data_IF_045345239559
#
_entry.id   IF_045345239559
#
_cell.length_a   1.000
_cell.length_b   1.000
_cell.length_c   1.000
_cell.angle_alpha   90.00
_cell.angle_beta   90.00
_cell.angle_gamma   90.00
#
_symmetry.space_group_name_H-M   'P 1'
#
loop_
_entity.id
_entity.type
_entity.pdbx_description
1 polymer ?
#
# COMPACT_ATOMS: atom_id res chain seq x y z
N UNK A 1 -2.74 25.50 -18.26
CA UNK A 1 -2.22 24.82 -19.11
C UNK A 1 -2.00 23.81 -20.31
N UNK A 2 -1.41 23.99 -21.47
CA UNK A 2 -1.78 23.13 -22.48
C UNK A 2 -1.26 21.82 -21.92
N UNK A 3 -1.93 20.87 -22.84
CA UNK A 3 -1.42 19.56 -23.12
C UNK A 3 -0.30 19.39 -23.22
N UNK A 4 0.83 19.56 -22.29
CA UNK A 4 1.91 19.40 -22.29
C UNK A 4 2.25 17.54 -22.47
N UNK A 5 2.22 16.58 -23.36
CA UNK A 5 2.07 15.54 -23.15
C UNK A 5 3.19 15.19 -22.21
N UNK A 6 2.90 14.21 -21.29
CA UNK A 6 3.63 13.05 -20.04
C UNK A 6 4.39 12.55 -20.87
N UNK A 7 5.95 12.79 -21.53
CA UNK A 7 6.44 11.81 -22.30
C UNK A 7 7.68 11.96 -21.38
N UNK A 8 8.39 11.34 -20.14
CA UNK A 8 9.70 11.11 -19.74
C UNK A 8 9.86 9.84 -19.77
N UNK A 9 8.57 8.91 -19.14
CA UNK A 9 9.35 7.46 -18.52
C UNK A 9 8.55 6.27 -20.01
N UNK A 10 9.46 5.19 -19.95
CA UNK A 10 8.76 4.40 -20.44
C UNK A 10 7.54 3.96 -20.81
N UNK A 11 7.18 4.23 -19.51
CA UNK A 11 5.47 3.80 -19.46
C UNK A 11 4.40 5.13 -20.00
N UNK A 12 4.94 6.48 -20.33
CA UNK A 12 4.25 7.04 -21.04
C UNK A 12 4.06 6.72 -22.41
N UNK A 13 4.85 6.09 -23.02
CA UNK A 13 4.88 5.46 -24.73
C UNK A 13 3.61 4.22 -24.77
N UNK A 14 2.54 3.98 -24.14
CA UNK A 14 1.87 2.94 -24.74
C UNK A 14 2.11 2.05 -26.14
N UNK A 15 2.46 1.04 -25.89
CA UNK A 15 2.88 -0.08 -26.77
C UNK A 15 4.06 0.02 -27.14
N UNK A 16 5.25 0.71 -26.62
CA UNK A 16 6.43 0.54 -26.81
C UNK A 16 6.80 -0.54 -26.58
N UNK A 17 7.22 -1.59 -27.12
CA UNK A 17 8.13 -2.82 -27.21
C UNK A 17 9.25 -2.47 -26.05
N UNK A 18 9.31 -3.69 -25.28
CA UNK A 18 10.62 -3.12 -23.89
C UNK A 18 11.37 -4.08 -24.56
N UNK A 19 12.26 -3.81 -24.72
CA UNK A 19 13.15 -5.30 -25.74
C UNK A 19 14.48 -5.31 -24.32
N UNK A 20 15.05 -6.11 -24.10
CA UNK A 20 16.54 -6.70 -23.21
C UNK A 20 17.22 -5.63 -23.33
N UNK A 21 17.81 -4.80 -24.36
CA UNK A 21 18.44 -3.99 -24.79
C UNK A 21 18.25 -2.38 -24.27
N UNK A 22 16.83 -1.95 -24.45
CA UNK A 22 16.14 -1.09 -23.85
C UNK A 22 15.81 -0.99 -22.53
N UNK A 23 16.22 -1.91 -21.51
CA UNK A 23 15.83 -2.01 -20.37
C UNK A 23 17.25 -1.92 -19.49
N UNK A 24 18.06 -2.76 -20.27
CA UNK A 24 19.69 -2.34 -20.00
C UNK A 24 20.05 -1.11 -19.93
N UNK A 25 19.47 -0.50 -21.20
CA UNK A 25 20.56 0.66 -21.51
C UNK A 25 19.51 1.93 -20.60
N UNK A 26 18.89 1.59 -20.26
CA UNK A 26 17.95 2.17 -18.99
C UNK A 26 18.53 2.20 -17.79
N UNK A 27 18.40 1.34 -17.60
CA UNK A 27 19.37 0.91 -16.14
C UNK A 27 20.57 1.86 -16.27
N UNK A 28 21.41 1.46 -17.01
CA UNK A 28 22.96 1.85 -17.18
C UNK A 28 22.88 3.54 -16.91
N UNK A 29 21.75 4.24 -17.31
CA UNK A 29 21.40 5.98 -17.41
C UNK A 29 21.16 6.02 -16.46
N UNK A 30 20.32 5.26 -15.59
CA UNK A 30 19.83 5.47 -14.22
C UNK A 30 21.49 5.44 -12.90
N UNK A 31 22.01 4.77 -13.31
CA UNK A 31 23.52 4.67 -12.90
C UNK A 31 24.25 5.97 -12.97
N UNK A 32 24.76 6.42 -14.00
CA UNK A 32 25.15 7.59 -14.71
C UNK A 32 23.98 8.81 -13.66
N UNK A 33 22.91 8.87 -14.01
CA UNK A 33 22.00 10.22 -13.51
C UNK A 33 22.16 10.22 -11.72
N UNK A 34 22.01 8.57 -10.97
CA UNK A 34 22.24 8.58 -9.88
C UNK A 34 23.63 9.17 -9.32
N UNK A 35 24.69 9.15 -9.94
CA UNK A 35 26.08 9.64 -9.68
C UNK A 35 25.83 10.83 -10.08
N UNK A 36 25.19 11.70 -11.39
CA UNK A 36 26.04 12.49 -11.31
C UNK A 36 24.26 14.00 -10.37
N UNK A 37 23.25 13.22 -10.02
CA UNK A 37 22.63 14.31 -9.48
C UNK A 37 21.76 13.80 -8.05
N UNK A 38 22.04 12.72 -7.51
CA UNK A 38 21.37 12.22 -6.80
C UNK A 38 22.16 11.85 -5.40
N UNK A 39 23.73 11.29 -5.85
CA UNK A 39 24.41 10.85 -4.74
C UNK A 39 25.02 11.84 -3.78
N UNK A 40 25.36 13.02 -4.51
CA UNK A 40 25.77 14.06 -3.64
C UNK A 40 24.67 15.03 -2.31
N UNK A 41 23.56 14.80 -3.04
CA UNK A 41 22.41 15.49 -2.28
C UNK A 41 22.39 14.85 -0.77
N UNK A 42 22.15 15.92 -0.40
CA UNK A 42 21.83 15.67 1.79
C UNK A 42 20.54 15.27 2.24
N UNK A 43 20.48 14.32 2.94
CA UNK A 43 18.82 14.08 3.89
C UNK A 43 18.48 15.34 3.70
N UNK A 44 18.45 16.38 4.42
CA UNK A 44 17.48 17.88 4.47
C UNK A 44 16.82 18.09 2.97
N UNK A 45 17.96 18.06 1.96
CA UNK A 45 17.24 18.42 0.49
C UNK A 45 16.57 17.29 -0.33
N UNK A 46 16.79 15.80 0.26
CA UNK A 46 16.16 14.91 -0.47
C UNK A 46 14.56 14.87 0.76
N UNK A 47 14.49 15.25 1.44
CA UNK A 47 13.78 15.53 2.20
C UNK A 47 12.49 16.35 1.98
N UNK A 48 12.88 17.36 2.17
CA UNK A 48 12.39 18.92 1.65
C UNK A 48 11.68 19.05 0.33
N UNK A 49 12.58 17.96 -0.52
CA UNK A 49 11.74 17.50 -2.05
C UNK A 49 10.72 16.99 -1.67
N UNK A 50 10.58 15.63 -1.15
CA UNK A 50 9.87 14.89 -0.75
C UNK A 50 8.42 15.41 -0.29
N UNK A 51 8.84 16.28 0.61
CA UNK A 51 7.64 16.71 1.12
C UNK A 51 7.09 17.83 0.18
N UNK A 52 7.57 18.53 -0.41
CA UNK A 52 7.06 19.68 -1.66
C UNK A 52 6.47 18.88 -2.52
N UNK A 53 6.62 17.38 -2.63
CA UNK A 53 5.65 16.64 -3.58
C UNK A 53 4.43 16.16 -3.37
N UNK A 54 4.78 15.82 -1.46
CA UNK A 54 2.89 15.49 -0.85
C UNK A 54 2.37 16.40 -0.57
N UNK A 55 3.13 17.97 -0.40
CA UNK A 55 2.26 18.77 -0.47
C UNK A 55 1.56 19.15 -1.90
N UNK A 56 2.25 19.16 -2.67
CA UNK A 56 1.36 19.66 -4.66
C UNK A 56 0.21 18.33 -3.86
N UNK A 57 0.34 17.21 -4.07
CA UNK A 57 -0.46 15.67 -3.54
C UNK A 57 -2.02 16.21 -2.24
N UNK A 58 -1.65 17.07 -1.54
CA UNK A 58 -2.19 17.29 -0.73
C UNK A 58 -3.22 18.27 -1.23
N UNK A 59 -2.96 18.93 -2.28
CA UNK A 59 -3.51 20.42 -3.09
C UNK A 59 -4.82 19.99 -3.24
N UNK A 60 -5.64 20.34 -3.53
CA UNK A 60 -6.66 19.87 -4.56
C UNK A 60 -6.98 20.29 -5.83
N UNK A 61 -6.02 21.76 -5.80
CA UNK A 61 -6.26 22.29 -7.03
C UNK A 61 -4.22 21.89 -8.38
N UNK A 62 -4.13 20.23 -7.43
CA UNK A 62 -2.97 20.33 -8.45
C UNK A 62 -3.13 19.45 -9.74
N UNK A 63 -2.77 19.91 -10.59
CA UNK A 63 -2.98 19.21 -11.76
C UNK A 63 -2.83 17.92 -12.11
N UNK A 64 -2.03 17.39 -11.64
CA UNK A 64 -1.78 15.72 -11.82
C UNK A 64 -2.44 14.86 -10.59
N UNK A 65 -2.69 15.59 -9.42
CA UNK A 65 -3.54 14.90 -8.93
C UNK A 65 -5.18 14.95 -9.27
N UNK A 66 -5.63 16.03 -10.13
CA UNK A 66 -6.89 15.88 -10.82
C UNK A 66 -6.72 14.68 -11.71
N UNK A 67 -5.95 14.93 -12.84
CA UNK A 67 -5.64 13.61 -13.47
C UNK A 67 -5.77 12.35 -13.17
N UNK A 68 -5.35 12.34 -11.92
CA UNK A 68 -5.00 11.11 -11.13
C UNK A 68 -7.09 10.61 -10.96
N UNK A 69 -7.15 11.45 -10.19
CA UNK A 69 -8.94 11.84 -9.69
C UNK A 69 -10.01 11.41 -11.11
N UNK A 70 -9.89 11.88 -12.01
CA UNK A 70 -10.64 12.38 -13.30
C UNK A 70 -10.69 11.32 -14.03
N UNK A 71 -9.32 9.99 -13.99
CA UNK A 71 -9.05 8.83 -14.60
C UNK A 71 -9.92 8.47 -13.86
N UNK A 72 -10.13 6.76 -15.55
CA UNK A 72 -11.30 5.65 -15.35
C UNK A 72 -10.95 4.87 -13.79
N UNK A 73 -11.66 4.71 -13.25
CA UNK A 73 -11.86 3.68 -12.13
C UNK A 73 -11.05 2.08 -11.82
N UNK A 74 -11.36 1.81 -13.16
CA UNK A 74 -10.73 0.73 -14.05
C UNK A 74 -9.10 0.81 -14.22
N UNK A 75 -8.18 2.19 -14.37
CA UNK A 75 -7.06 2.36 -14.51
C UNK A 75 -6.39 2.61 -12.96
N UNK A 76 -7.42 3.40 -12.45
CA UNK A 76 -6.43 3.35 -10.89
C UNK A 76 -7.00 2.30 -9.84
N UNK A 77 -7.94 1.43 -10.10
CA UNK A 77 -8.44 0.49 -8.86
C UNK A 77 -9.77 1.23 -8.61
N UNK A 78 -10.15 2.03 -8.30
CA UNK A 78 -10.67 3.23 -6.78
C UNK A 78 -11.26 4.56 -8.19
N UNK A 79 -12.86 4.49 -7.35
CA UNK A 79 -13.73 5.40 -7.43
C UNK A 79 -12.85 6.87 -7.00
N UNK A 80 -13.58 7.64 -7.65
CA UNK A 80 -12.85 8.78 -7.29
C UNK A 80 -12.72 9.46 -5.83
N UNK A 81 -13.80 9.27 -4.90
CA UNK A 81 -14.17 9.62 -3.43
C UNK A 81 -12.63 8.42 -2.87
N UNK A 82 -12.78 7.65 -2.71
CA UNK A 82 -11.84 6.76 -1.87
C UNK A 82 -10.33 7.00 -2.43
N UNK A 83 -9.94 7.21 -3.81
CA UNK A 83 -8.99 7.51 -3.99
C UNK A 83 -8.50 8.61 -3.46
N UNK A 84 -9.16 10.09 -3.65
CA UNK A 84 -9.01 10.80 -2.92
C UNK A 84 -8.62 10.75 -1.17
N UNK A 85 -9.27 9.54 -1.06
CA UNK A 85 -9.08 10.22 0.72
C UNK A 85 -8.35 9.20 1.05
N UNK A 86 -7.88 7.92 0.08
CA UNK A 86 -6.74 7.30 0.19
C UNK A 86 -5.06 8.03 0.03
N UNK A 87 -4.94 9.03 -0.95
CA UNK A 87 -4.19 9.74 -0.77
C UNK A 87 -4.19 10.79 0.05
N UNK A 88 -4.76 11.48 0.72
CA UNK A 88 -5.00 12.95 1.28
C UNK A 88 -4.38 11.92 2.56
N UNK A 89 -4.57 10.36 3.12
CA UNK A 89 -4.29 9.59 4.08
C UNK A 89 -2.72 9.62 3.91
N UNK A 90 -2.22 8.91 2.81
CA UNK A 90 -0.91 8.58 2.52
C UNK A 90 -0.07 9.76 2.46
N UNK A 91 -0.40 10.69 1.98
CA UNK A 91 0.74 12.06 2.00
C UNK A 91 0.36 13.28 3.71
N UNK A 92 -0.30 12.72 3.82
CA UNK A 92 -0.51 13.52 5.44
C UNK A 92 0.59 13.22 6.25
N UNK A 93 1.48 12.34 6.10
CA UNK A 93 2.37 11.81 6.83
C UNK A 93 3.58 12.18 6.54
N UNK A 94 4.07 12.27 5.22
CA UNK A 94 4.76 12.61 4.68
C UNK A 94 5.89 14.53 4.56
N UNK A 95 5.90 14.25 6.24
CA UNK A 95 6.35 15.66 6.28
C UNK A 95 7.58 15.09 6.72
N UNK A 96 8.50 16.36 6.66
CA UNK A 96 10.46 16.01 6.93
C UNK A 96 10.29 15.79 8.52
N UNK A 97 9.19 16.06 9.62
CA UNK A 97 9.65 15.27 11.00
C UNK A 97 9.45 13.78 10.65
N UNK A 98 8.77 13.64 10.35
CA UNK A 98 8.12 11.69 10.38
C UNK A 98 9.64 11.20 9.20
N UNK A 99 10.00 11.87 7.96
CA UNK A 99 11.35 11.15 7.60
C UNK A 99 12.51 11.41 8.41
N UNK A 100 12.89 12.36 9.19
CA UNK A 100 13.88 12.19 10.14
C UNK A 100 13.73 11.56 11.09
N UNK A 101 12.40 11.12 12.16
CA UNK A 101 12.28 10.01 12.83
C UNK A 101 12.48 8.32 12.23
N UNK A 102 12.06 8.80 11.05
CA UNK A 102 12.02 7.33 10.43
C UNK A 102 13.58 7.06 9.86
N UNK A 103 14.30 7.88 9.62
CA UNK A 103 15.99 7.86 9.33
C UNK A 103 16.73 7.63 10.80
N UNK A 104 16.34 8.37 11.70
CA UNK A 104 16.97 8.12 13.15
C UNK A 104 16.07 6.49 13.69
N UNK A 105 15.27 6.48 13.43
CA UNK A 105 14.79 4.69 13.98
C UNK A 105 15.83 3.42 13.38
N UNK A 106 15.75 4.09 12.20
CA UNK A 106 16.72 2.90 10.96
C UNK A 106 17.86 3.19 11.48
N UNK A 107 18.55 4.02 11.10
CA UNK A 107 20.29 4.30 11.40
C UNK A 107 20.59 4.24 12.79
N UNK A 108 20.39 4.94 13.54
CA UNK A 108 20.75 5.37 14.99
C UNK A 108 20.52 6.89 14.62
N UNK A 109 21.99 6.97 13.87
CA UNK A 109 22.31 8.50 13.04
C UNK A 109 21.67 9.05 11.72
N UNK A 110 21.07 9.33 11.18
CA UNK A 110 20.49 10.00 10.58
C UNK A 110 21.91 10.52 9.32
N UNK A 111 22.74 11.02 9.85
CA UNK A 111 24.57 11.16 9.12
C UNK A 111 24.77 9.92 8.48
N UNK A 112 24.77 9.16 9.40
CA UNK A 112 25.34 7.88 8.76
C UNK A 112 24.90 7.75 6.62
N UNK A 113 24.06 8.36 6.78
CA UNK A 113 23.34 7.98 4.96
C UNK A 113 24.47 8.87 4.16
N UNK A 114 25.66 9.59 4.51
CA UNK A 114 25.97 11.13 3.97
C UNK A 114 27.56 10.76 4.10
N UNK A 115 27.76 10.75 5.46
CA UNK A 115 29.25 10.30 5.93
C UNK A 115 29.23 9.40 7.17
N UNK A 116 30.64 8.86 7.26
CA UNK A 116 31.04 8.75 8.69
C UNK A 116 30.71 8.81 10.34
N UNK A 117 29.71 8.47 10.65
CA UNK A 117 29.37 8.62 11.79
C UNK A 117 29.56 7.58 13.03
N UNK A 118 29.57 8.40 14.29
CA UNK A 118 30.34 7.41 15.58
C UNK A 118 29.23 6.73 15.99
N UNK A 119 29.37 5.52 16.00
CA UNK A 119 28.22 4.02 17.16
C UNK A 119 28.55 4.76 18.55
N UNK A 120 27.29 3.75 19.09
CA UNK A 120 27.48 3.95 20.45
C UNK A 120 28.69 2.81 20.99
N UNK A 121 29.39 2.09 20.71
CA UNK A 121 30.34 1.25 20.66
C UNK A 121 32.16 1.78 20.61
N UNK A 122 31.75 3.35 19.66
CA UNK A 122 32.54 3.83 19.63
C UNK A 122 33.03 3.15 18.40
N UNK A 123 32.57 2.66 17.70
CA UNK A 123 33.17 2.63 15.84
C UNK A 123 32.66 3.51 14.84
N UNK A 124 33.32 3.63 13.80
CA UNK A 124 32.46 4.62 12.90
C UNK A 124 31.85 3.89 11.83
N UNK A 125 30.80 4.48 11.51
CA UNK A 125 30.32 3.19 9.76
C UNK A 125 29.62 4.76 9.42
N UNK A 126 29.54 3.91 7.76
CA UNK A 126 28.38 4.45 7.02
C UNK A 126 27.29 3.98 6.52
N UNK A 127 26.12 3.70 5.63
CA UNK A 127 25.35 3.53 4.99
C UNK A 127 25.43 3.93 3.78
N UNK A 128 25.46 2.79 2.97
CA UNK A 128 25.27 3.40 1.56
C UNK A 128 24.16 2.02 0.70
N UNK A 129 23.27 2.90 0.23
CA UNK A 129 22.23 2.57 -0.17
C UNK A 129 22.70 1.62 -1.18
N UNK A 130 21.81 0.63 -2.33
CA UNK A 130 22.12 -0.15 -3.82
C UNK A 130 22.18 0.66 -4.65
N UNK A 131 23.05 0.42 -5.64
CA UNK A 131 23.26 1.65 -6.89
C UNK A 131 21.88 1.70 -7.78
N UNK A 132 21.40 0.99 -8.04
CA UNK A 132 20.18 0.32 -8.77
C UNK A 132 19.35 -0.30 -7.74
N UNK A 133 18.19 -0.07 -7.86
CA UNK A 133 16.75 -0.82 -7.34
C UNK A 133 16.05 -1.25 -7.99
N UNK A 134 15.28 -2.64 -8.48
CA UNK A 134 14.47 -2.97 -9.29
C UNK A 134 12.69 -3.33 -7.91
N UNK A 135 11.76 -2.15 -8.13
CA UNK A 135 10.79 -2.31 -7.68
C UNK A 135 9.83 -2.86 -8.54
N UNK A 136 9.61 -4.50 -8.20
CA UNK A 136 8.62 -4.62 -8.52
C UNK A 136 6.96 -4.49 -7.93
N UNK A 137 6.51 -3.21 -8.59
CA UNK A 137 4.93 -2.92 -7.95
C UNK A 137 3.74 -3.86 -8.04
N UNK A 138 3.06 -3.50 -7.02
CA UNK A 138 1.54 -4.13 -6.93
C UNK A 138 0.84 -4.01 -8.10
N UNK A 139 -0.32 -4.84 -8.54
CA UNK A 139 -1.53 -4.09 -9.01
C UNK A 139 -2.56 -3.71 -8.45
N UNK A 140 -2.84 -3.52 -7.32
CA UNK A 140 -3.84 -3.08 -6.24
C UNK A 140 -3.95 -2.04 -5.57
N UNK A 141 -2.46 -1.23 -5.13
CA UNK A 141 -2.34 -0.37 -4.52
C UNK A 141 -1.71 0.79 -5.00
N UNK A 142 -1.52 1.97 -4.76
CA UNK A 142 -0.39 2.29 -5.53
C UNK A 142 0.67 3.08 -4.30
N UNK A 143 0.22 3.25 -3.24
CA UNK A 143 0.93 3.83 -1.79
C UNK A 143 2.30 2.54 -1.68
N UNK A 144 2.41 1.87 -1.75
CA UNK A 144 3.62 0.97 -1.50
C UNK A 144 4.70 1.12 -2.69
N UNK A 145 4.25 1.69 -3.99
CA UNK A 145 5.26 2.46 -4.67
C UNK A 145 6.10 3.54 -4.70
N UNK A 146 4.92 4.10 -4.23
CA UNK A 146 5.56 5.90 -3.69
C UNK A 146 6.31 5.41 -2.37
N UNK A 147 6.16 5.05 -1.54
CA UNK A 147 6.96 4.92 -0.40
C UNK A 147 7.80 4.35 -0.86
N UNK A 148 8.29 3.49 -2.27
CA UNK A 148 9.39 2.96 -1.99
C UNK A 148 10.72 3.23 -3.23
N UNK A 149 9.69 4.35 -4.06
CA UNK A 149 10.41 5.63 -4.77
C UNK A 149 11.04 6.39 -3.42
N UNK A 150 10.28 6.87 -2.65
CA UNK A 150 10.86 7.64 -1.85
C UNK A 150 11.62 7.19 -0.64
N UNK A 151 11.64 6.09 -0.04
CA UNK A 151 12.97 5.10 0.62
C UNK A 151 14.23 4.82 -0.86
N UNK A 152 13.78 4.73 -1.40
CA UNK A 152 15.17 4.40 -2.80
C UNK A 152 15.88 5.88 -3.22
N UNK A 153 14.72 6.84 -2.96
CA UNK A 153 15.65 8.49 -3.22
C UNK A 153 16.40 8.79 -1.59
N UNK A 154 15.89 8.27 -0.53
CA UNK A 154 16.53 8.60 0.83
C UNK A 154 18.10 7.73 0.72
N UNK A 155 17.84 6.57 -0.17
CA UNK A 155 19.20 5.73 -0.10
C UNK A 155 19.90 6.55 -1.10
N UNK A 156 19.89 7.03 -1.97
CA UNK A 156 20.67 7.91 -2.95
C UNK A 156 20.50 6.84 -4.23
N UNK A 157 19.52 5.96 -4.21
CA UNK A 157 19.65 4.81 -5.17
C UNK A 157 18.70 5.03 -6.06
N UNK A 158 19.35 4.97 -7.38
CA UNK A 158 19.09 4.56 -8.64
C UNK A 158 17.74 3.65 -8.52
N UNK A 159 16.43 4.51 -9.39
CA UNK A 159 15.44 3.53 -9.38
C UNK A 159 14.54 2.89 -10.47
N UNK A 160 14.48 1.59 -10.99
CA UNK A 160 13.28 1.04 -12.05
C UNK A 160 12.44 0.36 -11.42
N UNK A 161 11.12 1.03 -11.68
CA UNK A 161 9.78 0.73 -11.09
C UNK A 161 8.83 -0.23 -12.15
N UNK A 162 9.07 -1.25 -12.15
CA UNK A 162 7.83 -2.04 -13.22
C UNK A 162 6.93 -2.03 -12.85
N UNK A 163 5.40 -1.57 -13.27
CA UNK A 163 4.14 -1.59 -13.08
C UNK A 163 3.29 -2.80 -14.09
N UNK A 164 2.11 -2.93 -13.22
CA UNK A 164 1.38 -4.55 -13.60
C UNK A 164 1.20 -3.18 -14.67
N UNK A 165 0.37 -4.46 -15.58
CA UNK A 165 -0.30 -3.98 -16.95
C UNK A 165 -1.70 -3.26 -16.68
N UNK A 166 -1.64 -2.15 -17.49
CA UNK A 166 -2.77 -1.07 -16.76
C UNK A 166 -2.70 -0.65 -15.33
N UNK A 167 -1.75 -0.64 -15.05
CA UNK A 167 -1.54 0.28 -13.24
C UNK A 167 -0.25 0.78 -13.17
N UNK A 168 -0.11 2.04 -13.90
CA UNK A 168 1.10 3.01 -14.57
C UNK A 168 1.06 3.97 -14.22
N UNK A 169 -0.61 4.51 -14.44
CA UNK A 169 -1.02 5.77 -14.38
C UNK A 169 -0.45 6.52 -12.93
N UNK A 170 -0.89 5.70 -11.65
CA UNK A 170 -0.67 7.11 -10.61
C UNK A 170 0.94 6.92 -10.57
N UNK A 171 1.38 5.82 -10.69
CA UNK A 171 3.45 5.67 -10.48
C UNK A 171 3.77 6.78 -11.36
N UNK A 172 3.35 7.03 -12.49
CA UNK A 172 3.99 8.11 -13.61
C UNK A 172 3.51 9.78 -13.03
N UNK A 173 2.19 9.81 -13.12
CA UNK A 173 1.77 11.03 -12.29
C UNK A 173 2.81 11.68 -11.14
N UNK A 174 2.92 11.02 -10.00
CA UNK A 174 3.95 10.95 -9.04
C UNK A 174 5.11 10.98 -9.50
N UNK A 175 5.95 10.26 -10.72
CA UNK A 175 7.14 10.54 -11.17
C UNK A 175 6.94 11.86 -11.84
N UNK A 176 6.30 12.20 -12.75
CA UNK A 176 6.01 13.61 -13.27
C UNK A 176 6.41 14.55 -12.01
N UNK A 177 5.62 14.63 -10.85
CA UNK A 177 5.51 15.29 -9.55
C UNK A 177 6.54 15.55 -8.91
N UNK A 178 7.72 14.54 -8.86
CA UNK A 178 9.21 14.56 -8.69
C UNK A 178 9.93 15.06 -9.86
N UNK A 179 9.67 14.93 -10.98
CA UNK A 179 10.33 15.92 -12.21
C UNK A 179 10.30 16.97 -12.15
N UNK A 180 8.71 17.38 -11.56
CA UNK A 180 8.55 19.24 -11.84
C UNK A 180 9.40 20.04 -10.28
N UNK A 181 9.65 18.83 -9.39
CA UNK A 181 9.89 19.50 -7.97
C UNK A 181 11.91 19.43 -8.01
N UNK A 182 12.13 18.64 -8.82
CA UNK A 182 13.19 18.23 -8.65
C UNK A 182 13.61 17.28 -9.38
N UNK A 183 14.43 18.00 -10.92
CA UNK A 183 14.28 17.14 -12.20
C UNK A 183 15.77 16.68 -12.31
N UNK A 184 16.43 16.71 -11.30
CA UNK A 184 17.84 16.15 -10.75
C UNK A 184 17.50 14.27 -10.22
N UNK A 185 16.86 14.59 -8.96
CA UNK A 185 16.20 13.20 -8.48
C UNK A 185 15.41 12.18 -9.14
N UNK A 186 14.20 12.95 -10.07
CA UNK A 186 14.00 12.53 -11.24
C UNK A 186 14.50 11.61 -12.09
N UNK A 187 15.38 12.12 -12.76
CA UNK A 187 16.68 11.77 -13.25
C UNK A 187 17.22 10.34 -13.26
N UNK A 188 17.09 10.20 -11.43
CA UNK A 188 17.19 8.74 -11.42
C UNK A 188 16.03 8.04 -11.30
N UNK A 189 15.07 7.71 -11.95
CA UNK A 189 14.09 7.24 -11.71
C UNK A 189 13.34 6.76 -12.90
N UNK A 190 12.99 5.35 -13.35
CA UNK A 190 12.80 5.03 -14.73
C UNK A 190 11.24 4.37 -14.12
N UNK A 191 9.95 4.41 -14.77
CA UNK A 191 9.01 3.58 -15.01
C UNK A 191 8.09 3.34 -15.91
N UNK A 192 8.31 1.93 -16.14
CA UNK A 192 7.99 0.80 -17.08
C UNK A 192 6.31 0.19 -16.81
N UNK A 193 6.26 -0.53 -17.54
CA UNK A 193 4.64 -1.20 -17.81
C UNK A 193 4.89 -2.62 -18.38
N UNK A 194 4.79 -3.59 -17.91
CA UNK A 194 4.45 -4.72 -18.75
C UNK A 194 4.20 -5.91 -18.30
N UNK A 195 3.66 -6.93 -18.61
CA UNK A 195 3.07 -8.26 -18.16
C UNK A 195 3.90 -9.07 -17.58
N UNK A 196 3.36 -9.40 -16.06
CA UNK A 196 4.37 -10.25 -15.62
C UNK A 196 4.43 -11.32 -16.15
N UNK A 197 6.22 -11.88 -15.95
CA UNK A 197 6.45 -13.17 -16.83
C UNK A 197 6.79 -13.18 -18.38
N UNK A 198 6.95 -11.67 -18.48
CA UNK A 198 7.57 -11.26 -19.67
C UNK A 198 9.27 -11.45 -19.72
N UNK A 199 10.23 -12.29 -20.24
CA UNK A 199 11.26 -12.49 -19.66
C UNK A 199 12.15 -11.80 -20.04
N UNK A 200 12.41 -11.40 -21.39
CA UNK A 200 13.22 -10.35 -21.76
C UNK A 200 13.51 -9.34 -21.08
N UNK A 201 12.67 -8.27 -20.75
CA UNK A 201 13.02 -7.27 -20.10
C UNK A 201 13.05 -7.39 -18.36
N UNK A 202 12.51 -8.64 -17.53
CA UNK A 202 12.73 -9.02 -16.46
C UNK A 202 13.99 -9.25 -16.21
N UNK A 203 14.25 -10.52 -17.32
CA UNK A 203 16.05 -10.78 -17.00
C UNK A 203 17.12 -9.79 -17.25
N UNK A 204 16.45 -8.70 -18.38
CA UNK A 204 17.45 -7.67 -18.05
C UNK A 204 17.72 -6.76 -17.17
N UNK A 205 16.55 -6.28 -16.29
CA UNK A 205 16.08 -5.30 -14.64
C UNK A 205 17.12 -6.52 -13.77
N UNK A 206 16.61 -7.67 -13.65
CA UNK A 206 17.40 -8.75 -12.59
C UNK A 206 18.58 -8.60 -12.78
N UNK A 207 19.35 -8.90 -13.74
CA UNK A 207 20.80 -8.59 -14.30
C UNK A 207 21.01 -7.53 -13.73
N UNK A 208 20.85 -5.92 -14.19
CA UNK A 208 21.16 -4.56 -13.86
C UNK A 208 20.98 -4.60 -12.43
N UNK A 209 20.11 -4.86 -11.42
CA UNK A 209 20.12 -4.35 -10.36
C UNK A 209 20.53 -4.96 -9.35
N UNK A 210 20.84 -4.28 -7.98
CA UNK A 210 21.83 -4.53 -6.75
C UNK A 210 20.56 -5.15 -5.90
N UNK A 211 19.51 -4.49 -5.97
CA UNK A 211 18.45 -5.03 -4.67
C UNK A 211 16.88 -5.09 -5.84
N UNK A 212 16.02 -5.91 -6.10
CA UNK A 212 15.00 -6.44 -5.92
C UNK A 212 14.13 -5.99 -5.02
N UNK A 213 12.79 -5.00 -5.03
CA UNK A 213 11.96 -5.34 -4.22
C UNK A 213 10.12 -5.75 -4.47
N UNK A 214 9.85 -6.43 -4.20
CA UNK A 214 8.73 -7.25 -4.99
C UNK A 214 7.59 -7.03 -3.83
N UNK A 215 6.55 -6.16 -4.26
CA UNK A 215 5.60 -6.51 -3.81
C UNK A 215 4.27 -7.37 -4.04
N UNK A 216 3.83 -8.38 -4.20
CA UNK A 216 2.85 -8.76 -4.40
C UNK A 216 2.04 -10.12 -3.92
N UNK A 217 1.58 -11.40 -5.01
CA UNK A 217 1.38 -12.07 -4.17
C UNK A 217 2.72 -13.41 -3.66
N UNK A 218 2.15 -14.45 -3.04
CA UNK A 218 3.16 -15.29 -2.72
C UNK A 218 3.85 -16.21 -4.05
N UNK A 219 2.93 -16.06 -4.47
CA UNK A 219 2.82 -16.90 -6.18
C UNK A 219 4.34 -16.37 -7.18
N UNK A 220 3.99 -14.31 -6.99
CA UNK A 220 4.70 -13.59 -7.67
C UNK A 220 6.22 -13.93 -7.23
N UNK A 221 6.36 -13.44 -5.52
CA UNK A 221 7.75 -13.49 -4.82
C UNK A 221 8.46 -15.00 -4.96
N UNK A 222 7.65 -16.28 -5.18
CA UNK A 222 8.02 -17.11 -5.89
C UNK A 222 9.35 -17.25 -6.91
N UNK A 223 7.73 -16.88 -7.63
CA UNK A 223 8.62 -16.85 -9.39
C UNK A 223 9.33 -15.98 -9.47
N UNK A 224 9.73 -14.85 -8.99
CA UNK A 224 10.93 -14.06 -9.04
C UNK A 224 11.97 -14.62 -8.47
N UNK A 225 11.84 -15.03 -7.35
CA UNK A 225 12.99 -15.50 -6.57
C UNK A 225 13.62 -16.37 -7.53
N UNK A 226 12.94 -17.64 -8.18
CA UNK A 226 13.35 -18.17 -8.67
C UNK A 226 14.28 -18.06 -10.04
N UNK A 227 14.66 -16.46 -10.51
CA UNK A 227 14.51 -16.25 -11.68
C UNK A 227 15.57 -15.44 -11.40
N UNK A 228 16.07 -14.44 -9.92
CA UNK A 228 16.95 -13.74 -9.23
C UNK A 228 17.95 -14.34 -9.02
N UNK A 229 19.36 -13.79 -9.50
CA UNK A 229 20.41 -14.57 -9.74
C UNK A 229 20.76 -14.12 -8.37
N UNK A 230 21.83 -15.42 -7.93
CA UNK A 230 21.89 -15.38 -6.58
C UNK A 230 22.66 -14.38 -5.60
N UNK A 231 23.58 -13.87 -6.14
CA UNK A 231 24.29 -12.66 -5.97
C UNK A 231 23.15 -11.22 -5.29
N UNK A 232 21.96 -11.03 -6.02
CA UNK A 232 21.00 -9.82 -6.26
C UNK A 232 20.21 -10.04 -4.82
N UNK A 233 20.11 -8.90 -4.14
CA UNK A 233 19.60 -8.93 -2.72
C UNK A 233 17.62 -9.12 -3.15
N UNK A 234 17.13 -9.75 -2.30
CA UNK A 234 15.50 -9.79 -2.54
C UNK A 234 15.16 -9.04 -1.37
N UNK A 235 14.03 -8.37 -1.26
CA UNK A 235 12.81 -7.76 -0.36
C UNK A 235 11.57 -8.07 -0.57
N UNK A 236 11.46 -9.11 0.16
CA UNK A 236 9.86 -9.22 -0.64
C UNK A 236 8.80 -9.18 0.87
N UNK A 237 7.59 -8.96 0.01
CA UNK A 237 6.23 -8.35 0.91
C UNK A 237 5.31 -8.98 0.02
N UNK A 238 5.16 -10.29 0.50
CA UNK A 238 4.23 -11.21 0.52
C UNK A 238 2.78 -10.64 0.48
N UNK A 239 2.22 -11.75 0.42
CA UNK A 239 0.41 -11.89 0.90
C UNK A 239 0.71 -11.58 2.91
N UNK A 240 0.07 -10.41 2.97
CA UNK A 240 -0.17 -10.02 4.50
C UNK A 240 -1.70 -10.14 4.90
N UNK A 241 -1.83 -10.29 5.85
CA UNK A 241 -3.62 -10.33 6.31
C UNK A 241 -3.24 -9.22 8.04
N UNK A 242 -4.44 -8.80 8.19
CA UNK A 242 -4.20 -7.91 9.46
C UNK A 242 -5.15 -8.24 9.82
N UNK A 243 -5.73 -7.79 11.21
CA UNK A 243 -7.11 -7.73 11.96
C UNK A 243 -7.06 -6.61 12.96
N UNK A 244 -8.40 -6.14 13.63
CA UNK A 244 -8.46 -5.52 14.10
C UNK A 244 -8.40 -6.03 15.70
N UNK A 245 -8.55 -5.13 16.66
CA UNK A 245 -8.48 -5.38 18.07
C UNK A 245 -9.11 -4.05 19.00
N UNK A 246 -10.29 -4.42 19.56
CA UNK A 246 -10.82 -3.69 20.41
C UNK A 246 -11.34 -4.51 21.97
N UNK A 247 -10.05 -3.19 22.52
CA UNK A 247 -10.31 -3.67 24.34
C UNK A 247 -11.83 -3.31 24.92
N UNK A 248 -11.81 -3.86 25.69
CA UNK A 248 -13.29 -3.83 26.43
C UNK A 248 -12.90 -2.35 27.33
N UNK A 249 -11.79 -1.90 27.23
CA UNK A 249 -12.32 -0.24 28.07
C UNK A 249 -11.56 0.61 26.75
N UNK A 250 -12.04 0.75 25.69
CA UNK A 250 -11.59 1.50 24.11
C UNK A 250 -12.58 2.25 24.10
N UNK A 251 -13.93 2.16 24.68
CA UNK A 251 -15.24 3.26 24.75
C UNK A 251 -15.17 3.75 25.80
N UNK A 252 -14.60 3.60 26.56
CA UNK A 252 -14.21 4.91 27.94
C UNK A 252 -13.01 5.63 27.36
N UNK A 253 -12.55 4.76 27.05
CA UNK A 253 -11.06 6.24 26.80
C UNK A 253 -11.46 6.77 25.81
N UNK A 254 -11.94 5.91 24.35
CA UNK A 254 -11.74 7.15 23.44
C UNK A 254 -13.24 7.46 22.98
N UNK A 255 -14.38 7.06 23.79
CA UNK A 255 -15.65 6.96 23.54
C UNK A 255 -16.25 6.10 22.42
N UNK A 256 -17.44 5.52 22.71
CA UNK A 256 -17.86 4.73 21.60
C UNK A 256 -18.21 4.86 20.26
N UNK A 257 -18.23 6.16 19.81
CA UNK A 257 -18.41 6.92 18.44
C UNK A 257 -17.13 6.97 17.70
N UNK A 258 -16.01 7.37 18.33
CA UNK A 258 -15.05 7.10 18.14
C UNK A 258 -13.97 5.72 17.70
N UNK A 259 -14.21 4.74 18.50
CA UNK A 259 -14.02 3.50 18.06
C UNK A 259 -15.07 3.12 17.02
N UNK A 260 -15.89 2.97 16.87
CA UNK A 260 -16.80 2.50 15.73
C UNK A 260 -15.82 3.31 14.55
N UNK A 261 -15.94 5.13 14.25
CA UNK A 261 -15.10 5.77 13.39
C UNK A 261 -14.16 5.09 12.61
N UNK A 262 -13.39 4.89 13.70
CA UNK A 262 -12.08 4.54 12.95
C UNK A 262 -11.73 2.78 12.70
N UNK A 263 -12.76 2.34 13.36
CA UNK A 263 -12.97 0.60 12.90
C UNK A 263 -13.31 0.64 11.19
N UNK A 264 -14.29 1.91 10.92
CA UNK A 264 -14.91 1.97 9.52
C UNK A 264 -14.31 2.35 8.89
N UNK A 265 -12.81 3.49 9.51
CA UNK A 265 -12.15 4.17 8.81
C UNK A 265 -10.95 3.20 8.02
N UNK A 266 -10.53 2.05 9.00
CA UNK A 266 -9.77 1.19 8.08
C UNK A 266 -10.69 0.15 7.31
N UNK A 267 -11.74 -0.04 7.06
CA UNK A 267 -12.27 -0.85 6.43
C UNK A 267 -12.81 -0.14 5.21
N UNK A 268 -12.86 1.21 5.36
CA UNK A 268 -13.44 1.33 3.67
C UNK A 268 -11.82 2.41 3.09
N UNK A 269 -10.76 2.34 4.19
CA UNK A 269 -9.81 2.96 3.89
C UNK A 269 -8.96 1.69 2.41
N UNK A 270 -9.18 2.34 1.28
CA UNK A 270 -8.98 1.16 -0.53
C UNK A 270 -9.30 0.40 -0.27
N UNK A 271 -10.97 0.47 -0.11
CA UNK A 271 -11.96 -0.59 -0.06
C UNK A 271 -11.35 -1.77 0.48
N UNK A 272 -10.79 -2.09 1.38
CA UNK A 272 -10.26 -2.98 2.09
C UNK A 272 -8.74 -3.70 1.45
N UNK A 273 -8.78 -2.88 0.51
CA UNK A 273 -7.37 -3.71 -0.64
C UNK A 273 -5.98 -3.56 -0.03
N UNK A 274 -5.87 -3.00 1.01
CA UNK A 274 -4.67 -2.78 1.98
C UNK A 274 -4.30 -3.78 2.88
N UNK A 275 -2.71 -4.14 2.94
CA UNK A 275 -2.56 -5.04 3.86
C UNK A 275 -2.53 -4.80 5.14
N UNK A 276 -2.94 -3.55 5.79
CA UNK A 276 -3.44 -3.66 6.98
C UNK A 276 -4.65 -3.19 7.39
N UNK A 277 -5.61 -3.04 6.11
CA UNK A 277 -6.83 -3.54 6.35
C UNK A 277 -7.32 -4.96 7.18
N UNK A 278 -8.35 -4.39 8.28
CA UNK A 278 -8.79 -5.90 8.66
C UNK A 278 -9.77 -6.78 8.35
N UNK A 279 -9.12 -8.33 7.70
CA UNK A 279 -10.23 -9.13 7.78
C UNK A 279 -11.24 -9.53 8.81
N UNK A 280 -10.72 -9.39 10.47
CA UNK A 280 -11.40 -9.87 11.35
C UNK A 280 -11.40 -8.50 12.37
N UNK A 281 -12.34 -8.34 12.81
CA UNK A 281 -12.52 -7.37 14.30
C UNK A 281 -12.62 -8.18 15.81
N UNK A 282 -11.42 -8.67 16.01
CA UNK A 282 -11.65 -8.90 17.70
C UNK A 282 -11.98 -8.02 18.79
N UNK A 283 -13.25 -8.03 18.92
CA UNK A 283 -13.87 -7.55 20.54
C UNK A 283 -13.98 -8.31 21.99
N UNK A 284 -12.92 -7.64 22.95
CA UNK A 284 -13.50 -8.24 23.93
C UNK A 284 -14.63 -8.59 24.83
N UNK A 285 -15.23 -9.37 25.43
CA UNK A 285 -15.93 -9.20 26.02
C UNK A 285 -16.30 -8.87 27.01
N UNK A 286 -17.79 -8.39 28.09
CA UNK A 286 -17.66 -7.96 29.51
C UNK A 286 -17.34 -6.68 29.52
N UNK A 287 -16.61 -5.64 27.96
CA UNK A 287 -16.58 -4.19 28.49
C UNK A 287 -18.32 -3.73 27.84
N UNK A 288 -18.36 -2.67 28.46
CA UNK A 288 -19.25 -1.88 28.35
C UNK A 288 -20.42 -2.06 26.52
N UNK A 289 -18.94 -2.26 25.91
CA UNK A 289 -19.28 -1.99 24.36
C UNK A 289 -18.82 -3.71 24.27
N UNK A 290 -20.48 -4.28 23.94
CA UNK A 290 -20.42 -5.92 23.27
C UNK A 290 -20.39 -6.21 22.15
N UNK A 291 -19.64 -6.94 21.72
CA UNK A 291 -19.65 -7.37 20.02
C UNK A 291 -20.20 -7.49 19.10
N UNK A 292 -21.60 -7.77 19.31
CA UNK A 292 -22.89 -7.80 18.94
C UNK A 292 -23.24 -6.24 18.44
N UNK A 293 -23.27 -5.37 19.54
CA UNK A 293 -23.39 -3.95 19.48
C UNK A 293 -22.62 -3.11 18.82
N UNK A 294 -21.29 -3.87 18.96
CA UNK A 294 -20.05 -3.22 18.18
C UNK A 294 -20.59 -3.65 16.63
N UNK A 295 -20.80 -4.23 16.12
CA UNK A 295 -21.32 -4.72 15.06
C UNK A 295 -22.15 -4.13 14.46
N UNK A 296 -23.07 -4.29 15.25
CA UNK A 296 -23.92 -3.24 14.83
C UNK A 296 -24.55 -1.94 14.31
N UNK A 297 -23.59 -1.31 15.25
CA UNK A 297 -23.24 0.14 15.07
C UNK A 297 -22.28 0.59 14.40
N UNK A 298 -21.50 -0.44 13.79
CA UNK A 298 -19.98 -0.62 12.79
C UNK A 298 -21.17 -0.40 11.63
N UNK A 299 -22.05 -1.64 11.25
CA UNK A 299 -22.86 -1.66 9.57
C UNK A 299 -23.78 -0.22 9.99
N UNK A 300 -24.12 0.54 10.99
CA UNK A 300 -24.73 1.92 11.15
C UNK A 300 -23.50 2.66 10.28
N UNK A 301 -22.61 2.76 10.85
CA UNK A 301 -21.50 3.59 10.43
C UNK A 301 -21.13 3.41 8.94
N UNK A 302 -20.79 1.94 8.61
CA UNK A 302 -20.29 1.96 7.24
C UNK A 302 -21.67 2.15 5.92
N UNK A 303 -22.84 2.21 6.33
CA UNK A 303 -23.88 2.65 5.20
C UNK A 303 -23.38 3.96 5.70
N UNK A 304 -23.08 4.61 6.25
CA UNK A 304 -23.18 6.42 6.41
C UNK A 304 -22.21 6.30 5.40
N UNK A 305 -21.22 6.06 5.37
CA UNK A 305 -19.61 6.02 4.49
C UNK A 305 -20.02 5.55 3.49
N UNK A 306 -21.28 4.81 3.04
CA UNK A 306 -21.02 4.40 1.73
C UNK A 306 -22.09 5.44 0.85
N UNK A 307 -22.29 5.87 1.61
CA UNK A 307 -23.40 7.13 0.92
C UNK A 307 -22.48 8.59 0.93
N UNK A 308 -21.55 8.75 1.51
CA UNK A 308 -20.82 9.67 1.39
C UNK A 308 -19.16 9.36 0.29
N UNK A 309 -18.96 8.08 0.66
CA UNK A 309 -17.67 7.76 -0.35
C UNK A 309 -18.49 6.47 -1.06
N UNK A 310 -19.07 5.82 -1.90
CA UNK A 310 -19.43 4.80 -3.04
C UNK A 310 -18.22 4.56 -2.88
N UNK A 311 -18.58 3.11 -2.58
CA UNK A 311 -17.74 1.54 -3.07
C UNK A 311 -16.82 1.82 -4.67
N UNK A 312 -17.44 1.95 -5.45
CA UNK A 312 -18.13 1.58 -6.30
C UNK A 312 -17.97 0.57 -7.31
N UNK A 313 -17.77 -0.10 -8.42
CA UNK A 313 -17.77 -1.29 -9.08
C UNK A 313 -16.51 -2.25 -8.85
N UNK A 314 -17.47 -3.21 -8.82
CA UNK A 314 -16.47 -4.46 -8.59
C UNK A 314 -16.28 -5.70 -9.23
N UNK A 315 -15.10 -6.60 -10.16
CA UNK A 315 -16.09 -7.45 -10.51
C UNK A 315 -17.07 -8.88 -10.45
N UNK A 316 -17.83 -9.33 -11.26
CA UNK A 316 -18.29 -10.51 -11.00
C UNK A 316 -17.88 -11.38 -10.42
N UNK A 317 -16.59 -11.49 -10.21
CA UNK A 317 -16.14 -12.55 -9.46
C UNK A 317 -16.14 -12.20 -7.92
N UNK A 318 -15.33 -11.32 -7.56
CA UNK A 318 -15.88 -10.44 -6.01
C UNK A 318 -17.39 -9.93 -5.22
N UNK A 319 -17.90 -9.78 -6.58
CA UNK A 319 -19.06 -9.83 -6.00
C UNK A 319 -20.56 -11.09 -5.66
N UNK A 320 -19.66 -12.28 -6.47
CA UNK A 320 -20.05 -14.03 -6.16
C UNK A 320 -19.26 -14.21 -4.78
N UNK A 321 -18.32 -14.06 -4.82
CA UNK A 321 -17.64 -14.55 -3.70
C UNK A 321 -18.68 -13.85 -2.24
N UNK A 322 -18.53 -11.89 -2.45
CA UNK A 322 -19.78 -11.63 -1.64
C UNK A 322 -20.81 -12.11 -1.06
N UNK A 323 -21.69 -12.62 -2.25
CA UNK A 323 -23.20 -12.96 -2.39
C UNK A 323 -22.69 -14.47 -1.64
N UNK A 324 -22.05 -15.10 -1.95
CA UNK A 324 -21.97 -16.35 -1.84
C UNK A 324 -21.62 -16.70 -0.01
N UNK A 325 -20.46 -15.38 0.43
CA UNK A 325 -20.77 -15.93 2.04
C UNK A 325 -21.94 -14.81 2.92
N UNK A 326 -22.27 -14.19 2.47
CA UNK A 326 -23.62 -13.60 2.57
C UNK A 326 -24.81 -14.97 2.68
N UNK A 327 -24.91 -15.63 1.72
CA UNK A 327 -26.04 -16.62 1.87
C UNK A 327 -25.91 -17.65 2.85
N UNK A 328 -24.23 -18.07 3.15
CA UNK A 328 -23.78 -18.81 4.17
C UNK A 328 -24.11 -18.14 5.30
N UNK A 329 -24.16 -17.36 5.66
CA UNK A 329 -24.58 -16.21 6.94
C UNK A 329 -25.78 -16.37 7.31
N UNK A 330 -26.90 -15.86 6.29
CA UNK A 330 -27.92 -16.07 6.24
C UNK A 330 -28.75 -17.36 6.84
N UNK A 331 -28.09 -18.37 6.34
CA UNK A 331 -28.36 -19.60 6.85
C UNK A 331 -28.16 -19.55 7.86
N UNK A 332 -26.89 -19.43 8.27
CA UNK A 332 -26.31 -19.30 9.87
C UNK A 332 -27.15 -19.14 11.15
N UNK A 333 -27.55 -17.43 10.77
CA UNK A 333 -28.21 -16.65 10.79
C UNK A 333 -29.74 -17.21 11.43
N UNK A 334 -30.65 -17.66 10.39
CA UNK A 334 -31.67 -18.37 10.70
C UNK A 334 -31.72 -19.64 11.44
N UNK A 335 -30.87 -20.14 11.40
CA UNK A 335 -30.66 -21.40 12.37
C UNK A 335 -30.41 -21.56 13.86
N UNK A 336 -30.01 -20.06 14.30
CA UNK A 336 -29.30 -19.58 15.37
C UNK A 336 -27.91 -20.08 15.73
N UNK A 337 -27.06 -20.40 14.74
CA UNK A 337 -26.03 -21.03 14.75
C UNK A 337 -24.57 -19.73 15.10
N UNK A 338 -24.99 -18.86 15.85
CA UNK A 338 -24.35 -18.03 16.33
C UNK A 338 -23.23 -17.29 15.92
N UNK A 339 -24.18 -16.60 14.21
CA UNK A 339 -24.13 -15.46 13.86
C UNK A 339 -25.35 -14.84 13.49
N UNK A 340 -24.99 -13.26 13.48
CA UNK A 340 -25.66 -12.38 12.75
C UNK A 340 -25.22 -11.47 11.09
N UNK A 341 -25.63 -10.93 11.01
CA UNK A 341 -25.45 -10.90 9.11
C UNK A 341 -25.82 -9.09 9.10
N UNK A 342 -25.32 -8.15 8.95
CA UNK A 342 -25.80 -6.51 8.21
C UNK A 342 -25.16 -6.61 7.27
N UNK A 343 -25.90 -5.95 6.43
CA UNK A 343 -25.63 -6.12 4.96
C UNK A 343 -26.47 -4.88 3.80
N UNK A 344 -25.51 -3.79 3.19
CA UNK A 344 -26.04 -3.22 2.17
C UNK A 344 -27.28 -3.51 1.38
N UNK A 345 -28.12 -2.85 0.78
CA UNK A 345 -29.49 -3.17 0.77
C UNK A 345 -29.08 -3.26 -0.78
N UNK A 346 -29.74 -4.19 -1.66
CA UNK A 346 -29.63 -4.54 -3.25
C UNK A 346 -28.24 -4.27 -3.81
N UNK A 347 -27.76 -3.95 -2.79
CA UNK A 347 -26.17 -4.31 -3.29
C UNK A 347 -25.12 -5.06 -2.38
N UNK A 348 -23.45 -5.19 -3.06
CA UNK A 348 -23.07 -5.82 -2.30
C UNK A 348 -21.82 -4.95 -1.49
N UNK A 349 -22.12 -3.37 -1.51
CA UNK A 349 -21.23 -2.68 -1.34
C UNK A 349 -20.40 -2.44 0.29
N UNK A 350 -20.90 -2.83 1.11
CA UNK A 350 -20.91 -3.31 2.28
C UNK A 350 -21.47 -4.50 3.55
N UNK A 351 -20.73 -5.58 4.04
CA UNK A 351 -21.25 -6.53 4.57
C UNK A 351 -20.39 -6.34 6.34
N UNK A 352 -21.57 -6.75 7.44
CA UNK A 352 -20.77 -7.18 8.53
C UNK A 352 -21.25 -8.10 8.81
N UNK A 353 -20.37 -8.96 9.09
CA UNK A 353 -20.80 -10.36 10.16
C UNK A 353 -20.16 -10.55 11.85
N UNK A 354 -20.80 -10.65 12.50
CA UNK A 354 -20.65 -11.30 13.85
C UNK A 354 -20.79 -12.64 14.08
N UNK A 355 -19.88 -13.43 14.44
CA UNK A 355 -19.93 -14.86 14.36
C UNK A 355 -19.04 -15.21 16.09
N UNK A 356 -19.91 -16.43 16.75
CA UNK A 356 -18.92 -17.03 17.83
C UNK A 356 -17.85 -17.52 17.75
N UNK A 357 -17.63 -17.61 16.50
CA UNK A 357 -16.50 -18.27 16.10
C UNK A 357 -15.26 -18.00 16.23
N UNK A 358 -14.40 -17.76 16.96
CA UNK A 358 -12.91 -17.29 16.81
C UNK A 358 -12.37 -17.45 16.35
N UNK A 359 -11.65 -18.34 15.47
CA UNK A 359 -10.70 -19.08 14.25
C UNK A 359 -10.76 -17.86 12.97
N UNK A 360 -9.37 -17.26 12.70
CA UNK A 360 -8.97 -16.34 11.88
C UNK A 360 -9.41 -17.43 10.92
N UNK A 361 -10.34 -15.80 9.90
CA UNK A 361 -10.66 -15.98 8.28
C UNK A 361 -10.40 -15.07 7.46
N UNK A 362 -9.97 -15.43 6.35
CA UNK A 362 -10.15 -14.08 5.39
C UNK A 362 -11.32 -13.61 4.75
N UNK A 363 -11.51 -12.62 4.76
CA UNK A 363 -13.18 -11.80 4.53
C UNK A 363 -12.59 -11.86 2.67
N UNK A 364 -13.81 -11.79 1.87
CA UNK A 364 -14.15 -11.21 0.71
C UNK A 364 -13.03 -9.72 0.10
N UNK A 365 -13.02 -9.14 1.00
CA UNK A 365 -12.48 -7.60 1.01
C UNK A 365 -13.97 -6.74 0.47
N UNK A 366 -13.41 -5.51 -0.38
CA UNK A 366 -14.01 -4.33 -0.38
C UNK A 366 -16.01 -4.46 0.79
N UNK A 367 -15.01 -3.92 1.54
CA UNK A 367 -15.92 -3.83 2.76
C UNK A 367 -16.69 -4.56 3.68
N UNK A 368 -15.77 -5.80 3.27
CA UNK A 368 -16.63 -7.39 4.09
C UNK A 368 -15.85 -7.70 5.43
N UNK A 369 -16.46 -7.32 6.84
CA UNK A 369 -15.87 -7.54 8.12
C UNK A 369 -16.45 -8.51 8.72
N UNK A 370 -15.68 -9.61 9.52
CA UNK A 370 -15.71 -9.73 10.78
C UNK A 370 -15.86 -9.41 11.63
N UNK A 371 -16.73 -9.64 12.52
CA UNK A 371 -16.49 -8.60 14.14
C UNK A 371 -16.93 -10.49 15.13
N UNK A 372 -15.71 -10.92 15.86
CA UNK A 372 -15.54 -11.80 16.53
C UNK A 372 -15.61 -11.42 18.15
N UNK A 373 -15.85 -12.26 18.80
CA UNK A 373 -15.69 -11.91 20.62
C UNK A 373 -14.69 -12.88 21.11
N UNK A 374 -13.88 -12.24 21.91
CA UNK A 374 -12.66 -12.70 22.76
C UNK A 374 -12.88 -12.23 24.05
N UNK A 375 -11.86 -12.71 25.00
CA UNK A 375 -12.06 -12.67 26.08
C UNK A 375 -10.75 -11.71 26.29
N UNK A 376 -9.85 -11.91 25.88
CA UNK A 376 -8.42 -11.20 25.77
C UNK A 376 -7.79 -11.28 24.68
N UNK A 377 -6.24 -10.44 24.46
CA UNK A 377 -5.46 -10.10 23.39
C UNK A 377 -4.99 -11.66 23.32
N UNK A 378 -4.20 -12.26 24.79
CA UNK A 378 -3.72 -13.48 24.20
C UNK A 378 -4.23 -14.52 23.27
N UNK A 379 -6.14 -14.70 23.96
CA UNK A 379 -6.73 -15.54 22.62
C UNK A 379 -6.97 -15.12 21.02
N UNK A 380 -6.67 -13.70 21.09
CA UNK A 380 -6.57 -13.72 19.36
C UNK A 380 -5.22 -13.91 18.46
N UNK A 381 -4.41 -13.63 20.28
CA UNK A 381 -2.63 -14.27 19.00
C UNK A 381 -2.85 -15.59 19.27
N UNK A 382 -3.39 -16.23 20.08
CA UNK A 382 -3.65 -17.96 19.80
C UNK A 382 -4.11 -18.18 18.13
N UNK A 383 -5.09 -17.51 18.24
CA UNK A 383 -6.13 -18.22 16.90
C UNK A 383 -5.26 -17.83 15.86
N UNK A 384 -4.49 -16.89 15.83
CA UNK A 384 -3.86 -16.18 14.91
C UNK A 384 -2.66 -17.05 14.69
N UNK A 385 -2.38 -18.10 15.20
CA UNK A 385 -0.61 -18.42 15.52
C UNK A 385 -0.26 -19.48 14.38
N UNK A 386 -1.89 -20.32 13.58
CA UNK A 386 -1.36 -21.00 12.59
C UNK A 386 -1.39 -19.94 11.31
N UNK A 387 -1.56 -18.75 11.35
CA UNK A 387 -1.22 -17.73 9.82
C UNK A 387 -0.15 -16.89 10.06
N UNK A 388 0.39 -17.10 11.69
CA UNK A 388 1.46 -15.79 11.83
C UNK A 388 2.16 -15.08 11.15
N UNK A 389 2.60 -16.09 10.09
CA UNK A 389 3.69 -15.42 9.12
C UNK A 389 3.29 -14.91 8.36
N UNK A 390 1.68 -14.67 7.91
CA UNK A 390 1.19 -13.55 7.05
C UNK A 390 0.00 -12.72 7.85
N UNK A 391 0.32 -12.55 9.24
CA UNK A 391 0.12 -11.49 10.14
C UNK A 391 0.96 -10.54 10.28
#
# INVERSE_FOLDING_TARGET
>A
MTEQSLDYFLADKPGAELSRSLVADACQTLRRNRNEYLSTLGNEQIISKLTEVANLWSSPDYPLRQMALDADPEETGFPREVLAAGLDACFADWTQEKYFMLLSQEFGDPTRLQSFASQPNRSFSMVNGPQLIAHIAPGNLPVPVFQSIAFGLLLRSAQFVKCASGKSLLPRLFGHSLHFVEPGMAAALEIAEWDGGNEPPESALFAEADCVTVNGSDKTVESIRQRLPLAKRLACYGHRVSFGYVEKQANEVMGTQTVISHAADDIVAWNQHGCLSPHVIYVEQNGSLNPSRFADMLAEELEARNEAMPRGPISAKEAAAIATARRFYKIREANNAGAALWESKDSTDWTVVHEDEKQFQTSPLNRFIFVKPIEHIDEALHVLEPIRESV
#
